data_IF_159657997702
#
_entry.id   IF_159657997702
#
_cell.length_a   1.000
_cell.length_b   1.000
_cell.length_c   1.000
_cell.angle_alpha   90.00
_cell.angle_beta   90.00
_cell.angle_gamma   90.00
#
_symmetry.space_group_name_H-M   'P 1'
#
loop_
_entity.id
_entity.type
_entity.pdbx_description
1 polymer ?
#
# COMPACT_ATOMS: atom_id res chain seq x y z
N UNK A 1 14.68 -4.53 2.12
CA UNK A 1 15.50 -4.38 3.37
C UNK A 1 16.41 -4.19 2.93
N UNK A 2 17.82 -5.01 2.45
CA UNK A 2 19.36 -5.03 2.32
C UNK A 2 19.59 -3.92 1.77
N UNK A 3 18.80 -3.35 0.77
CA UNK A 3 19.20 -2.27 -0.37
C UNK A 3 18.76 -1.00 -0.02
N UNK A 4 17.60 -1.36 0.76
CA UNK A 4 17.22 0.27 1.52
C UNK A 4 18.10 0.82 2.34
N UNK A 5 18.50 -0.57 3.39
CA UNK A 5 19.49 -0.45 4.30
C UNK A 5 21.21 0.39 4.10
N UNK A 6 21.22 -0.43 3.07
CA UNK A 6 22.19 -0.35 2.65
C UNK A 6 22.65 1.67 1.66
N UNK A 7 21.22 1.72 1.22
CA UNK A 7 21.39 3.23 0.74
C UNK A 7 21.45 4.16 1.81
N UNK A 8 20.65 4.08 3.10
CA UNK A 8 21.05 4.77 3.95
C UNK A 8 22.17 5.31 4.32
N UNK A 9 22.75 3.91 4.55
CA UNK A 9 24.07 3.91 5.47
C UNK A 9 25.49 4.91 4.75
N UNK A 10 24.62 4.75 3.13
CA UNK A 10 25.58 5.48 2.20
C UNK A 10 25.07 6.93 2.28
N UNK A 11 24.25 7.67 2.82
CA UNK A 11 23.80 8.66 2.64
C UNK A 11 22.52 8.77 1.44
N UNK A 12 22.40 8.08 0.67
CA UNK A 12 21.87 8.32 -0.57
C UNK A 12 20.30 9.04 -0.13
N UNK A 13 19.93 9.95 -1.23
CA UNK A 13 18.71 11.00 -0.70
C UNK A 13 17.90 10.21 -1.92
N UNK A 14 16.70 9.87 -1.42
CA UNK A 14 16.06 9.57 -2.20
C UNK A 14 14.74 10.43 -2.83
N UNK A 15 14.76 12.04 -2.56
CA UNK A 15 14.31 13.32 -2.64
C UNK A 15 14.57 13.44 -4.02
N UNK A 16 13.94 13.72 -5.37
CA UNK A 16 14.15 14.42 -6.22
C UNK A 16 12.84 15.54 -6.66
N UNK A 17 13.29 16.44 -8.20
CA UNK A 17 12.31 16.32 -8.99
C UNK A 17 10.83 16.09 -9.15
N UNK A 18 9.93 16.44 -8.83
CA UNK A 18 8.77 15.69 -9.29
C UNK A 18 8.64 15.81 -10.69
N UNK A 19 7.96 14.42 -11.34
CA UNK A 19 8.32 13.86 -12.50
C UNK A 19 7.06 13.46 -13.05
N UNK A 20 5.69 12.97 -11.46
CA UNK A 20 4.71 12.75 -12.19
C UNK A 20 3.59 13.30 -12.83
N UNK A 21 3.76 14.79 -12.76
CA UNK A 21 2.97 15.76 -13.33
C UNK A 21 3.47 17.37 -13.49
N UNK A 22 3.12 18.29 -14.53
CA UNK A 22 3.89 19.60 -14.25
C UNK A 22 3.87 20.16 -13.06
N UNK A 23 5.63 20.23 -12.85
CA UNK A 23 4.95 21.19 -11.27
C UNK A 23 5.24 22.85 -11.41
N UNK A 24 5.28 23.23 -12.35
CA UNK A 24 5.08 24.89 -12.67
C UNK A 24 4.23 25.44 -12.20
N UNK A 25 4.60 26.92 -11.53
CA UNK A 25 3.36 27.68 -10.60
C UNK A 25 3.06 27.15 -9.40
N UNK A 26 3.87 25.57 -9.03
CA UNK A 26 4.03 24.65 -7.58
C UNK A 26 5.08 25.43 -6.67
N UNK A 27 4.80 25.49 -5.45
CA UNK A 27 5.81 26.22 -4.61
C UNK A 27 7.10 24.80 -4.04
N UNK A 28 6.03 23.68 -4.03
CA UNK A 28 6.83 22.32 -3.71
C UNK A 28 6.80 22.00 -4.81
N UNK A 29 8.31 21.70 -5.29
CA UNK A 29 8.60 20.71 -6.76
C UNK A 29 9.21 19.78 -6.20
N UNK A 30 9.71 19.32 -5.01
CA UNK A 30 10.31 17.99 -4.67
C UNK A 30 9.72 17.19 -3.81
N UNK A 31 10.01 15.74 -4.47
CA UNK A 31 9.41 14.46 -3.75
C UNK A 31 10.03 13.36 -3.63
N UNK A 32 10.16 12.40 -2.86
CA UNK A 32 10.38 10.78 -2.56
C UNK A 32 9.37 10.31 -3.82
N UNK A 33 9.73 9.77 -5.26
CA UNK A 33 8.42 9.46 -5.49
C UNK A 33 9.22 7.97 -6.05
N UNK A 34 8.10 6.65 -5.85
CA UNK A 34 8.45 5.57 -6.24
C UNK A 34 8.36 5.59 -8.28
N UNK A 35 9.61 5.35 -8.35
CA UNK A 35 9.78 5.57 -9.71
C UNK A 35 9.78 3.59 -10.00
N UNK A 36 9.30 3.65 -11.70
CA UNK A 36 9.38 2.29 -12.12
C UNK A 36 8.64 1.25 -11.80
N UNK A 37 7.91 1.58 -10.89
CA UNK A 37 6.83 0.54 -10.15
C UNK A 37 6.22 -0.41 -11.62
N UNK A 38 6.53 -1.78 -11.57
CA UNK A 38 5.80 -2.91 -12.32
C UNK A 38 4.82 -3.75 -11.11
N UNK A 39 3.98 -3.05 -11.11
CA UNK A 39 3.12 -4.51 -10.62
C UNK A 39 3.52 -6.01 -11.22
N UNK A 40 3.25 -6.21 -12.21
CA UNK A 40 3.44 -7.54 -12.44
C UNK A 40 5.26 -8.15 -12.30
N UNK A 41 6.17 -7.24 -11.99
CA UNK A 41 7.41 -7.58 -11.91
C UNK A 41 7.40 -8.28 -10.27
N UNK A 42 6.56 -7.62 -9.37
CA UNK A 42 5.80 -8.04 -8.26
C UNK A 42 5.15 -8.59 -8.00
N UNK A 43 4.60 -9.72 -8.81
CA UNK A 43 3.32 -10.60 -8.70
C UNK A 43 2.27 -10.29 -8.63
N UNK A 44 1.59 -8.97 -8.68
CA UNK A 44 0.45 -8.53 -9.17
C UNK A 44 -0.26 -8.48 -10.42
N UNK A 45 -0.66 -10.04 -10.83
CA UNK A 45 -1.55 -9.88 -12.31
C UNK A 45 -1.90 -8.41 -12.72
N UNK A 46 -2.10 -8.60 -13.87
CA UNK A 46 -2.54 -7.74 -14.86
C UNK A 46 -4.17 -6.87 -14.76
N UNK A 47 -5.00 -8.05 -14.49
CA UNK A 47 -6.34 -8.04 -13.66
C UNK A 47 -6.50 -7.17 -12.35
N UNK A 48 -5.57 -7.58 -11.37
CA UNK A 48 -6.00 -7.27 -10.35
C UNK A 48 -4.83 -5.34 -10.37
N UNK A 49 -4.63 -5.52 -11.00
CA UNK A 49 -3.89 -3.78 -11.04
C UNK A 49 -4.74 -3.09 -11.36
N UNK A 50 -5.28 -3.72 -12.52
CA UNK A 50 -6.23 -2.30 -13.25
C UNK A 50 -7.43 -2.19 -12.06
N UNK A 51 -7.42 -3.23 -11.59
CA UNK A 51 -8.99 -2.85 -10.13
C UNK A 51 -8.36 -2.28 -8.60
N UNK A 52 -7.32 -2.07 -8.70
CA UNK A 52 -6.80 -1.64 -8.01
C UNK A 52 -6.09 -0.14 -7.98
N UNK A 53 -5.71 0.84 -6.72
CA UNK A 53 -5.29 1.69 -7.15
C UNK A 53 -4.11 1.90 -6.55
N UNK A 54 -2.57 2.72 -6.90
CA UNK A 54 -1.36 2.32 -6.80
C UNK A 54 -1.48 2.13 -4.83
N UNK A 55 -1.72 3.09 -4.34
CA UNK A 55 -1.41 2.67 -2.98
C UNK A 55 -1.34 1.27 -2.25
N UNK A 56 -2.57 0.37 -2.98
CA UNK A 56 -2.84 -0.95 -2.27
C UNK A 56 -1.99 -1.90 -3.23
N UNK A 57 -1.68 -1.53 -4.68
CA UNK A 57 0.07 -2.04 -4.86
C UNK A 57 0.59 -2.09 -4.39
N UNK A 58 1.04 -0.96 -3.71
CA UNK A 58 2.86 -0.67 -3.18
C UNK A 58 2.50 -1.84 -1.65
N UNK A 59 0.87 -1.41 -0.89
CA UNK A 59 0.63 -2.19 0.20
C UNK A 59 1.00 -4.05 -0.29
N UNK A 60 0.31 -4.34 -1.00
CA UNK A 60 0.51 -5.70 -1.60
C UNK A 60 1.91 -6.46 -2.04
N UNK A 61 2.65 -5.26 -2.48
CA UNK A 61 3.92 -5.78 -3.40
C UNK A 61 4.91 -6.07 -1.60
N UNK A 62 4.56 -4.95 -0.50
CA UNK A 62 5.44 -4.74 0.22
C UNK A 62 4.61 -6.13 1.59
N UNK A 63 3.10 -6.39 1.30
CA UNK A 63 3.15 -7.36 2.12
C UNK A 63 3.59 -9.22 1.62
N UNK A 64 3.80 -8.95 0.42
CA UNK A 64 4.30 -10.14 -0.54
C UNK A 64 5.75 -10.46 0.07
N UNK A 65 6.60 -9.78 0.11
CA UNK A 65 7.69 -9.26 0.21
C UNK A 65 8.32 -9.51 1.87
N UNK A 66 7.19 -9.28 3.25
CA UNK A 66 7.12 -9.59 4.13
C UNK A 66 7.23 -10.90 4.71
N UNK A 67 5.81 -11.39 3.56
CA UNK A 67 5.45 -12.82 3.90
C UNK A 67 6.68 -13.62 3.16
N UNK A 68 7.53 -13.33 2.40
CA UNK A 68 8.39 -14.27 1.85
C UNK A 68 9.54 -14.49 2.89
N UNK A 69 10.03 -12.64 3.31
CA UNK A 69 11.01 -12.80 4.86
C UNK A 69 10.68 -13.47 5.63
N UNK A 70 9.65 -13.39 6.23
CA UNK A 70 9.14 -14.19 7.68
C UNK A 70 9.43 -15.66 7.19
N UNK A 71 9.07 -16.31 6.10
CA UNK A 71 8.64 -17.61 5.68
C UNK A 71 6.88 -18.14 6.91
N UNK A 72 6.48 -17.00 7.09
CA UNK A 72 5.38 -17.51 7.93
C UNK A 72 4.10 -18.49 7.08
N UNK A 73 4.10 -18.85 5.40
CA UNK A 73 3.41 -19.13 4.73
C UNK A 73 2.97 -20.12 5.09
N UNK A 74 1.58 -21.00 5.47
CA UNK A 74 0.69 -22.08 6.28
C UNK A 74 1.80 -22.65 7.13
N UNK A 75 2.29 -21.87 8.22
CA UNK A 75 2.53 -21.60 9.33
C UNK A 75 1.48 -21.30 10.07
N UNK A 76 0.78 -20.57 10.18
CA UNK A 76 -0.43 -20.09 10.64
C UNK A 76 -1.83 -20.22 10.20
N UNK A 77 -3.07 -21.15 11.14
CA UNK A 77 -4.23 -21.00 10.66
C UNK A 77 -4.64 -19.74 10.00
N UNK A 78 -5.31 -19.73 9.09
CA UNK A 78 -6.05 -18.52 8.21
C UNK A 78 -6.66 -18.06 9.39
N UNK A 79 -7.71 -18.24 9.82
CA UNK A 79 -8.01 -17.71 11.31
C UNK A 79 -7.57 -16.77 12.64
N UNK A 80 -6.57 -16.99 12.07
CA UNK A 80 -5.30 -16.99 13.36
C UNK A 80 -4.54 -15.92 12.76
N UNK A 81 -4.25 -15.57 11.52
CA UNK A 81 -3.27 -14.91 10.50
C UNK A 81 -4.41 -13.29 10.15
N UNK A 82 -4.42 -12.62 10.74
CA UNK A 82 -4.70 -11.09 10.28
C UNK A 82 -4.06 -9.73 9.28
N UNK A 83 -4.44 -9.06 8.89
CA UNK A 83 -4.13 -8.40 8.29
C UNK A 83 -4.61 -6.17 9.41
N UNK A 84 -3.83 -5.89 9.76
CA UNK A 84 -3.62 -4.29 9.82
C UNK A 84 -2.90 -3.46 9.07
N UNK A 85 -3.60 -3.11 7.99
CA UNK A 85 -2.72 -2.02 7.13
C UNK A 85 -3.51 -1.15 6.69
N UNK A 86 -3.27 0.06 7.49
CA UNK A 86 -3.99 1.57 6.95
C UNK A 86 -3.66 2.07 5.83
N UNK A 87 -4.26 3.03 5.12
CA UNK A 87 -3.81 3.99 4.53
C UNK A 87 -4.58 5.61 4.82
N UNK A 88 -3.37 6.64 5.00
CA UNK A 88 -4.12 8.22 5.01
C UNK A 88 -5.45 8.58 4.37
N UNK A 89 -5.07 8.40 2.92
CA UNK A 89 -6.42 8.80 2.55
C UNK A 89 -6.92 7.78 1.27
N UNK A 90 -6.31 7.03 1.22
CA UNK A 90 -7.15 5.65 -0.01
C UNK A 90 -6.98 6.41 -0.95
N UNK A 91 -7.26 6.03 -2.25
CA UNK A 91 -6.92 6.07 -3.92
C UNK A 91 -7.42 7.13 -4.31
N UNK A 92 -6.65 8.37 -3.71
CA UNK A 92 -6.69 9.60 -4.44
C UNK A 92 -6.48 9.98 -5.77
N UNK A 93 -5.25 9.35 -6.10
CA UNK A 93 -5.44 9.19 -7.83
C UNK A 93 -6.27 8.14 -8.90
N UNK A 94 -7.09 7.85 -8.15
CA UNK A 94 -8.39 6.84 -8.49
C UNK A 94 -9.75 7.72 -8.66
N UNK A 95 -9.57 8.80 -7.32
CA UNK A 95 -11.18 9.77 -6.97
C UNK A 95 -10.79 10.67 -7.91
N UNK A 96 -9.27 11.07 -8.00
CA UNK A 96 -9.46 12.37 -9.08
C UNK A 96 -10.21 11.92 -10.52
N UNK A 97 -9.56 10.77 -11.32
CA UNK A 97 -9.41 10.08 -12.47
C UNK A 97 -10.99 9.94 -12.53
N UNK A 98 -11.66 9.39 -11.80
CA UNK A 98 -13.05 8.92 -11.74
C UNK A 98 -13.73 10.20 -11.80
N UNK A 99 -13.77 11.38 -10.77
CA UNK A 99 -14.02 12.25 -10.49
C UNK A 99 -13.86 13.13 -11.96
N UNK A 100 -12.59 13.39 -13.14
CA UNK A 100 -12.58 13.93 -14.12
C UNK A 100 -13.01 13.52 -15.39
N UNK A 101 -13.73 12.04 -15.22
CA UNK A 101 -14.63 11.50 -16.28
C UNK A 101 -16.12 11.56 -15.98
N UNK A 102 -17.09 11.45 -14.92
CA UNK A 102 -17.99 12.14 -13.71
C UNK A 102 -18.19 13.38 -14.79
N UNK A 103 -17.37 14.54 -14.56
CA UNK A 103 -17.57 15.67 -15.40
C UNK A 103 -17.04 15.97 -16.81
N UNK A 104 -16.38 15.33 -17.04
CA UNK A 104 -16.27 15.56 -18.77
C UNK A 104 -16.78 14.50 -19.56
N UNK A 105 -17.49 13.36 -19.02
CA UNK A 105 -17.85 12.39 -20.12
C UNK A 105 -19.34 11.86 -19.34
N UNK A 106 -19.61 12.23 -18.10
CA UNK A 106 -20.61 11.80 -17.47
C UNK A 106 -20.55 10.40 -17.00
N UNK A 107 -21.41 10.33 -15.96
CA UNK A 107 -21.79 9.45 -14.94
C UNK A 107 -21.42 7.54 -15.48
N UNK A 108 -22.45 7.52 -16.76
CA UNK A 108 -21.60 6.10 -17.61
C UNK A 108 -20.77 5.81 -17.84
N UNK A 109 -19.77 6.66 -17.71
CA UNK A 109 -18.19 6.64 -17.62
C UNK A 109 -17.12 6.24 -16.11
N UNK A 110 -18.02 6.59 -15.13
CA UNK A 110 -17.10 6.52 -13.87
C UNK A 110 -17.37 4.76 -13.63
N UNK A 111 -16.38 4.24 -13.50
CA UNK A 111 -15.97 2.67 -13.25
C UNK A 111 -16.42 1.73 -11.82
N UNK A 112 -17.33 0.89 -12.48
CA UNK A 112 -17.94 0.30 -11.52
C UNK A 112 -17.23 -0.09 -10.17
N UNK A 113 -15.64 -0.06 -10.31
CA UNK A 113 -14.48 -0.52 -9.31
C UNK A 113 -14.30 1.07 -9.04
N UNK A 114 -14.72 2.14 -8.75
CA UNK A 114 -14.26 3.40 -8.19
C UNK A 114 -14.20 3.11 -6.54
N UNK A 115 -15.08 2.62 -6.30
CA UNK A 115 -15.41 2.60 -4.63
C UNK A 115 -14.20 1.75 -4.45
N UNK A 116 -14.43 0.68 -4.64
CA UNK A 116 -13.37 -0.70 -4.39
C UNK A 116 -11.52 -0.17 -4.38
N UNK A 117 -11.51 0.63 -5.45
CA UNK A 117 -10.67 1.28 -5.78
C UNK A 117 -9.77 2.30 -5.01
N UNK A 118 -10.88 2.87 -4.45
CA UNK A 118 -10.28 4.44 -3.63
C UNK A 118 -10.51 4.23 -2.71
N UNK A 119 -11.29 3.80 -1.58
CA UNK A 119 -11.54 3.31 -0.21
C UNK A 119 -10.14 3.00 0.67
N UNK A 120 -9.74 3.55 1.75
CA UNK A 120 -8.27 3.35 2.39
C UNK A 120 -8.41 2.00 2.88
N UNK A 121 -9.64 1.41 3.40
CA UNK A 121 -9.15 -0.31 3.83
C UNK A 121 -8.80 -0.80 3.11
N UNK A 122 -9.29 -1.18 1.42
CA UNK A 122 -9.26 -2.27 0.44
C UNK A 122 -7.52 -2.52 0.42
N UNK A 123 -6.45 -1.88 1.03
CA UNK A 123 -5.22 -2.27 1.21
C UNK A 123 -5.04 -3.67 1.80
N UNK A 124 -5.91 -3.80 2.95
CA UNK A 124 -5.60 -4.56 3.93
C UNK A 124 -6.09 -5.95 3.51
N UNK A 125 -7.91 -5.48 2.98
CA UNK A 125 -8.68 -6.41 2.40
C UNK A 125 -7.98 -7.18 0.95
N UNK A 126 -7.72 -6.90 0.17
CA UNK A 126 -6.89 -7.16 -1.11
C UNK A 126 -5.77 -7.92 -0.52
N UNK A 127 -4.78 -7.56 0.16
CA UNK A 127 -3.72 -8.27 1.48
C UNK A 127 -4.68 -9.35 2.28
N UNK A 128 -5.52 -9.31 2.85
CA UNK A 128 -5.98 -10.48 3.43
C UNK A 128 -6.98 -11.70 2.29
N UNK A 129 -7.10 -11.32 1.23
CA UNK A 129 -7.81 -12.00 0.18
C UNK A 129 -6.61 -12.87 -0.61
N UNK A 130 -5.74 -12.13 -0.54
CA UNK A 130 -4.53 -12.71 -1.40
C UNK A 130 -3.77 -14.06 -0.62
N UNK A 131 -3.59 -13.74 0.53
CA UNK A 131 -2.95 -15.13 1.59
C UNK A 131 -3.73 -15.56 2.49
N UNK A 132 -5.28 -15.34 1.82
CA UNK A 132 -6.26 -16.01 2.61
C UNK A 132 -6.30 -15.71 4.13
N UNK A 133 -6.05 -14.71 4.75
CA UNK A 133 -5.96 -14.47 6.16
C UNK A 133 -7.42 -14.11 6.16
N UNK A 134 -7.95 -15.17 7.23
CA UNK A 134 -8.95 -14.66 7.67
C UNK A 134 -9.55 -14.37 9.46
N UNK A 135 -7.81 -13.98 10.13
CA UNK A 135 -8.05 -13.28 11.15
C UNK A 135 -8.83 -11.91 10.86
N UNK A 136 -8.30 -11.18 12.32
CA UNK A 136 -8.66 -9.64 12.02
C UNK A 136 -7.83 -8.77 10.86
N UNK A 137 -9.05 -8.54 10.12
CA UNK A 137 -8.79 -7.15 9.45
C UNK A 137 -8.63 -5.64 9.24
N UNK A 138 -8.55 -5.23 9.94
CA UNK A 138 -8.32 -3.43 10.25
C UNK A 138 -7.31 -2.70 9.69
N UNK A 139 -8.31 -1.54 8.89
CA UNK A 139 -7.38 -0.49 8.43
C UNK A 139 -7.47 0.76 9.96
N UNK A 140 -6.19 1.03 10.13
CA UNK A 140 -6.15 1.90 11.12
C UNK A 140 -5.82 3.71 10.54
N UNK A 141 -6.77 4.56 10.72
CA UNK A 141 -5.71 5.51 10.04
C UNK A 141 -5.67 6.32 10.87
N UNK A 142 -4.48 6.97 10.93
CA UNK A 142 -4.46 8.27 12.05
C UNK A 142 -3.25 8.76 11.65
N UNK A 143 -3.63 9.53 10.25
CA UNK A 143 -2.44 10.36 9.11
C UNK A 143 -1.16 9.88 9.27
N UNK A 144 -0.02 10.58 9.76
CA UNK A 144 1.26 10.38 9.99
C UNK A 144 1.69 9.32 10.55
N UNK A 145 0.67 9.22 11.65
CA UNK A 145 1.09 8.11 12.59
C UNK A 145 0.61 7.10 12.44
N UNK A 146 -0.17 6.53 11.01
CA UNK A 146 -1.10 5.65 11.29
C UNK A 146 0.07 3.87 10.97
N UNK A 147 1.27 4.28 10.84
CA UNK A 147 2.43 3.17 10.68
C UNK A 147 2.45 2.64 11.84
N UNK A 148 2.86 3.28 12.96
CA UNK A 148 3.13 3.43 14.46
C UNK A 148 1.88 2.96 15.32
N UNK A 149 0.54 3.26 14.66
CA UNK A 149 -0.50 3.23 15.40
C UNK A 149 -1.15 1.60 15.08
N UNK A 150 -0.75 1.11 13.44
CA UNK A 150 -1.35 -0.13 13.29
C UNK A 150 -0.45 -1.33 13.75
N UNK A 151 0.92 -1.28 13.81
CA UNK A 151 1.95 -1.40 14.61
C UNK A 151 1.75 -1.90 15.95
N UNK A 152 1.07 -0.77 16.77
CA UNK A 152 0.82 -1.24 17.92
C UNK A 152 -0.42 -1.97 18.40
N UNK A 153 -1.31 -1.59 17.32
CA UNK A 153 -2.56 -2.70 17.64
C UNK A 153 -2.36 -4.09 16.92
N UNK A 154 -1.37 -4.16 16.31
CA UNK A 154 -1.27 -5.28 15.37
C UNK A 154 -0.60 -6.12 16.94
N UNK A 155 0.74 -5.30 17.42
CA UNK A 155 1.22 -6.02 18.74
C UNK A 155 0.06 -6.53 19.83
N UNK A 156 -1.00 -5.82 20.17
CA UNK A 156 -2.25 -5.99 21.13
C UNK A 156 -3.19 -7.23 20.85
N UNK A 157 -3.05 -7.20 19.47
CA UNK A 157 -4.17 -8.37 19.07
C UNK A 157 -3.16 -9.53 18.99
N UNK A 158 -2.02 -9.77 18.86
CA UNK A 158 -1.16 -10.86 18.92
C UNK A 158 -1.11 -11.02 21.02
N UNK A 159 -0.82 -9.82 21.51
CA UNK A 159 -0.95 -10.25 22.75
C UNK A 159 -1.75 -10.43 23.70
N UNK A 160 -2.87 -10.22 23.34
CA UNK A 160 -4.48 -10.42 23.72
C UNK A 160 -4.97 -11.63 23.07
N UNK A 161 -4.28 -12.52 22.35
CA UNK A 161 -4.89 -13.71 21.56
C UNK A 161 -5.98 -13.51 20.63
N UNK A 162 -5.92 -12.55 19.90
CA UNK A 162 -7.08 -12.42 19.22
C UNK A 162 -6.29 -12.82 17.62
N UNK A 163 -4.93 -12.96 17.54
CA UNK A 163 -4.01 -13.52 16.15
C UNK A 163 -2.73 -14.25 16.83
N UNK A 164 -2.70 -15.13 16.02
CA UNK A 164 -0.93 -15.39 16.35
C UNK A 164 -0.07 -14.64 15.21
N UNK A 165 -0.52 -14.29 14.25
CA UNK A 165 0.38 -13.52 13.36
C UNK A 165 -0.43 -12.23 12.89
N UNK A 166 0.38 -11.44 12.42
CA UNK A 166 -0.75 -10.12 11.64
C UNK A 166 0.19 -9.45 10.65
N UNK A 167 -0.02 -8.83 9.71
CA UNK A 167 0.72 -8.32 8.34
C UNK A 167 0.41 -6.81 8.91
N UNK A 168 1.34 -5.89 9.67
CA UNK A 168 0.85 -4.76 9.80
C UNK A 168 2.22 -3.78 8.97
N UNK A 169 1.50 -2.32 8.54
CA UNK A 169 1.86 -1.61 8.00
C UNK A 169 1.19 -0.46 7.49
N UNK A 170 1.65 0.33 6.44
CA UNK A 170 1.15 1.76 5.91
C UNK A 170 1.90 1.00 4.57
N UNK A 171 0.98 1.34 3.57
CA UNK A 171 1.64 1.47 2.08
C UNK A 171 1.90 2.76 1.90
N UNK A 172 3.54 2.78 2.29
CA UNK A 172 4.57 4.06 1.79
C UNK A 172 4.96 3.42 0.56
N UNK A 173 5.31 4.60 -0.16
CA UNK A 173 5.94 4.37 -1.17
C UNK A 173 6.98 4.03 -1.29
N UNK A 174 7.92 3.03 -1.98
CA UNK A 174 9.03 2.12 -1.73
C UNK A 174 9.90 3.26 -2.16
N UNK A 175 10.78 3.78 -1.24
CA UNK A 175 11.94 4.68 -0.51
C UNK A 175 12.72 4.22 -2.38
N UNK A 176 12.80 4.73 -3.26
CA UNK A 176 13.77 4.58 -4.72
C UNK A 176 15.05 3.98 -4.00
N UNK A 177 15.04 2.41 -4.80
CA UNK A 177 16.65 2.13 -5.14
C UNK A 177 17.60 2.99 -5.65
N UNK A 178 18.72 2.89 -4.90
CA UNK A 178 19.86 3.71 -5.21
C UNK A 178 20.12 3.42 -6.79
N UNK A 179 20.07 2.20 -7.53
CA UNK A 179 20.99 2.11 -9.13
C UNK A 179 19.41 1.97 -9.80
N UNK A 180 18.09 2.77 -9.58
CA UNK A 180 17.01 2.79 -10.30
C UNK A 180 17.39 4.82 -10.78
#
# INVERSE_FOLDING_TARGET
>A
AKTFFGSLTRGVCGVGRITRFDTTGYKATLAAEVKDFDPEAVGIDRAQAKRTDLFAQYAMAAAMQAVADSGIEGRVAPERFGVYVGSGIGGMQTFVQETEKLLNRGPTRVSPFFIPMMIGNMAAGNIAIHFNAQGPCLPVVTACATSSHTIGEAFRAIKYGHADAIIAGVPMGRMAEPDD
#
